data_IF_091649488715
#
_entry.id   IF_091649488715
#
_cell.length_a   1.000
_cell.length_b   1.000
_cell.length_c   1.000
_cell.angle_alpha   90.00
_cell.angle_beta   90.00
_cell.angle_gamma   90.00
#
_symmetry.space_group_name_H-M   'P 1'
#
loop_
_entity.id
_entity.type
_entity.pdbx_description
1 polymer ?
#
# COMPACT_ATOMS: atom_id res chain seq x y z
N UNK A 1 77.88 -24.18 44.76
CA UNK A 1 78.78 -24.87 43.59
C UNK A 1 79.04 -26.46 43.40
N UNK A 2 79.31 -26.81 41.72
CA UNK A 2 79.91 -26.20 40.77
C UNK A 2 78.61 -25.14 40.04
N UNK A 3 77.66 -26.55 39.13
CA UNK A 3 77.47 -25.46 37.90
C UNK A 3 75.95 -26.05 36.77
N UNK A 4 75.29 -25.31 36.23
CA UNK A 4 75.98 -25.09 34.82
C UNK A 4 76.43 -26.53 34.01
N UNK A 5 76.16 -26.61 32.14
CA UNK A 5 74.99 -25.95 31.42
C UNK A 5 74.76 -26.88 30.09
N UNK A 6 74.70 -26.23 29.10
CA UNK A 6 74.86 -27.21 27.76
C UNK A 6 74.27 -28.06 26.86
N UNK A 7 73.57 -28.16 26.02
CA UNK A 7 73.31 -27.27 24.89
C UNK A 7 72.78 -27.66 24.38
N UNK A 8 71.26 -26.90 23.72
CA UNK A 8 70.68 -26.64 22.80
C UNK A 8 70.14 -28.37 21.57
N UNK A 9 68.75 -28.24 21.68
CA UNK A 9 67.68 -28.31 20.18
C UNK A 9 68.68 -28.44 19.00
N UNK A 10 68.35 -29.29 18.27
CA UNK A 10 67.50 -29.30 17.33
C UNK A 10 67.32 -30.91 16.66
N UNK A 11 66.22 -30.96 15.63
CA UNK A 11 64.38 -30.67 16.02
C UNK A 11 64.40 -32.16 15.48
N UNK A 12 63.10 -32.30 14.87
CA UNK A 12 62.05 -33.38 14.17
C UNK A 12 61.87 -34.81 15.26
N UNK A 13 60.93 -35.72 14.86
CA UNK A 13 59.56 -35.23 14.24
C UNK A 13 59.01 -36.11 14.71
N UNK A 14 57.25 -36.12 14.70
CA UNK A 14 56.20 -37.24 14.68
C UNK A 14 56.63 -38.43 15.72
N UNK A 15 55.41 -38.30 16.91
CA UNK A 15 53.95 -37.76 16.55
C UNK A 15 53.47 -38.84 17.46
N UNK A 16 51.44 -38.32 17.97
CA UNK A 16 50.48 -38.97 19.12
C UNK A 16 51.30 -39.42 20.42
N UNK A 17 49.15 -38.82 21.31
CA UNK A 17 49.10 -39.44 22.15
C UNK A 17 49.58 -39.02 23.65
N UNK A 18 48.95 -37.62 23.54
CA UNK A 18 48.80 -37.02 25.09
C UNK A 18 47.29 -36.99 25.30
N UNK A 19 46.39 -37.82 25.74
CA UNK A 19 45.22 -37.97 26.04
C UNK A 19 44.86 -38.20 27.49
N UNK A 20 44.13 -37.74 28.28
CA UNK A 20 43.38 -38.04 29.45
C UNK A 20 44.78 -37.86 30.73
N UNK A 21 44.67 -36.74 31.10
CA UNK A 21 44.18 -35.97 32.82
C UNK A 21 44.36 -34.62 33.10
N UNK A 22 43.19 -34.26 34.24
CA UNK A 22 42.83 -32.88 34.07
C UNK A 22 41.48 -32.41 33.74
N UNK A 23 40.65 -33.15 33.69
CA UNK A 23 39.19 -32.09 33.82
C UNK A 23 38.70 -31.57 35.00
N UNK A 24 39.07 -30.52 35.35
CA UNK A 24 37.95 -29.69 36.63
C UNK A 24 38.39 -27.81 36.42
N UNK A 25 37.14 -27.22 36.08
CA UNK A 25 37.07 -26.30 36.48
C UNK A 25 38.27 -25.17 35.82
N UNK A 26 38.05 -24.79 34.26
CA UNK A 26 37.95 -23.66 33.29
C UNK A 26 36.77 -23.04 33.52
N UNK A 27 36.80 -21.90 34.70
CA UNK A 27 35.29 -20.81 34.50
C UNK A 27 35.83 -20.20 33.49
N UNK A 28 34.94 -20.52 31.94
CA UNK A 28 34.32 -19.79 31.02
C UNK A 28 33.88 -18.18 31.39
N UNK A 29 34.45 -17.41 31.34
CA UNK A 29 34.09 -16.26 31.23
C UNK A 29 33.39 -15.90 30.42
N UNK A 30 32.26 -15.91 30.09
CA UNK A 30 31.48 -15.68 29.15
C UNK A 30 31.32 -13.98 28.99
N UNK A 31 32.12 -13.17 28.54
CA UNK A 31 31.98 -12.22 28.34
C UNK A 31 30.69 -12.06 27.45
N UNK A 32 29.94 -11.76 28.13
CA UNK A 32 28.39 -11.58 27.41
C UNK A 32 27.88 -9.86 27.08
N UNK A 33 28.73 -9.35 25.93
CA UNK A 33 28.85 -8.22 25.50
C UNK A 33 27.37 -8.11 25.17
N UNK A 34 26.71 -7.47 26.07
CA UNK A 34 25.08 -7.23 25.80
C UNK A 34 24.77 -6.42 24.59
N UNK A 35 24.79 -7.24 23.69
CA UNK A 35 24.05 -6.54 21.59
C UNK A 35 22.64 -5.90 22.40
N UNK A 36 22.71 -4.57 22.18
CA UNK A 36 21.23 -3.51 22.21
C UNK A 36 21.16 -3.35 20.82
N UNK A 37 19.75 -2.60 20.72
CA UNK A 37 19.33 -2.06 19.28
C UNK A 37 18.90 -0.43 19.74
N UNK A 38 19.21 0.65 18.93
CA UNK A 38 19.36 1.81 19.10
C UNK A 38 17.95 2.21 18.83
N UNK A 39 17.31 3.34 18.83
CA UNK A 39 15.85 3.85 18.27
C UNK A 39 15.74 3.72 17.27
N UNK A 40 16.94 3.84 16.06
CA UNK A 40 16.80 3.80 14.62
C UNK A 40 17.30 2.36 14.33
N UNK A 41 16.87 1.35 14.71
CA UNK A 41 17.05 0.37 14.48
C UNK A 41 18.79 -0.53 14.29
N UNK A 42 19.87 0.37 14.47
CA UNK A 42 20.98 -0.09 13.95
C UNK A 42 21.39 -1.00 15.34
N UNK A 43 22.56 -1.72 15.74
CA UNK A 43 23.32 -2.74 16.45
C UNK A 43 24.17 -2.14 17.37
N UNK A 44 24.15 -2.02 18.37
CA UNK A 44 25.00 -1.30 19.42
C UNK A 44 25.59 -2.52 20.72
N UNK A 45 26.28 -1.75 21.45
CA UNK A 45 26.67 -1.90 22.78
C UNK A 45 26.34 -1.85 23.77
N UNK A 46 25.74 -2.21 24.91
CA UNK A 46 25.13 -1.48 25.77
C UNK A 46 26.78 -1.15 27.28
N UNK A 47 27.00 0.40 26.94
CA UNK A 47 28.13 0.50 27.39
C UNK A 47 28.03 1.33 28.53
N UNK A 48 29.21 1.89 29.21
CA UNK A 48 28.78 2.75 30.94
C UNK A 48 28.28 4.10 29.64
N UNK A 49 27.12 5.39 30.52
CA UNK A 49 27.57 6.39 29.41
C UNK A 49 28.79 6.76 29.30
N UNK A 50 29.35 6.86 30.45
CA UNK A 50 30.79 7.84 30.07
C UNK A 50 32.03 6.80 29.54
N UNK A 51 31.90 5.64 28.81
CA UNK A 51 32.56 4.98 27.99
C UNK A 51 31.98 5.28 26.45
N UNK A 52 31.18 5.60 26.41
CA UNK A 52 30.73 5.71 24.87
C UNK A 52 30.49 7.37 24.64
N UNK A 53 31.15 8.03 23.67
CA UNK A 53 31.53 9.26 23.70
C UNK A 53 30.48 9.87 22.78
N UNK A 54 29.59 9.02 21.69
CA UNK A 54 28.47 9.88 20.85
C UNK A 54 27.70 10.09 21.57
N UNK A 55 26.91 9.19 22.36
CA UNK A 55 25.91 9.57 23.78
C UNK A 55 26.08 10.65 24.49
N UNK A 56 27.39 10.27 25.28
CA UNK A 56 28.08 11.47 25.88
C UNK A 56 28.08 12.85 25.57
N UNK A 57 28.05 12.93 24.48
CA UNK A 57 28.50 14.62 23.61
C UNK A 57 26.90 14.88 23.25
N UNK A 58 25.54 14.11 23.29
CA UNK A 58 24.39 14.40 23.97
C UNK A 58 23.72 14.81 24.60
N UNK A 59 25.00 13.95 25.76
CA UNK A 59 24.17 14.50 27.45
C UNK A 59 25.09 15.44 27.82
N UNK A 60 26.19 15.99 27.31
CA UNK A 60 26.90 17.13 28.28
C UNK A 60 26.70 18.02 27.01
N UNK A 61 25.59 18.33 26.36
CA UNK A 61 25.00 19.24 25.29
C UNK A 61 24.51 19.90 27.08
N UNK A 62 24.92 21.96 26.91
CA UNK A 62 24.17 22.43 27.57
C UNK A 62 22.65 23.09 27.80
N UNK A 63 22.25 22.88 26.10
CA UNK A 63 20.99 22.90 25.92
C UNK A 63 20.47 21.52 25.20
N UNK A 64 19.56 21.06 25.49
CA UNK A 64 18.64 20.05 25.13
C UNK A 64 17.33 20.26 24.32
N UNK A 65 17.27 19.47 23.29
CA UNK A 65 15.84 19.46 22.39
C UNK A 65 14.99 18.38 22.98
N UNK A 66 14.02 18.38 23.08
CA UNK A 66 12.61 17.36 23.22
C UNK A 66 13.47 16.30 22.77
N UNK A 67 13.82 15.85 21.34
CA UNK A 67 14.61 14.82 20.61
C UNK A 67 15.78 14.22 21.56
N UNK A 68 16.66 15.29 21.66
CA UNK A 68 18.02 14.52 22.70
C UNK A 68 17.52 13.51 23.60
N UNK A 69 16.20 14.31 24.53
CA UNK A 69 15.97 13.97 25.75
C UNK A 69 15.26 12.08 25.52
N UNK A 70 14.48 12.51 24.37
CA UNK A 70 13.71 11.05 23.85
C UNK A 70 14.84 10.45 23.90
N UNK A 71 15.93 10.42 22.74
CA UNK A 71 17.16 9.63 22.36
C UNK A 71 18.21 9.08 23.72
N UNK A 72 18.12 10.19 24.35
CA UNK A 72 18.87 9.31 25.79
C UNK A 72 18.05 8.51 27.12
N UNK A 73 16.40 8.76 26.86
CA UNK A 73 15.94 7.74 27.72
C UNK A 73 15.31 6.79 26.17
N UNK A 74 15.34 6.49 25.71
CA UNK A 74 15.10 5.39 24.15
C UNK A 74 16.58 4.82 24.10
N UNK A 75 17.83 5.50 24.20
CA UNK A 75 18.83 4.58 24.43
C UNK A 75 19.73 3.73 25.81
N UNK A 76 18.75 3.95 26.64
CA UNK A 76 19.05 3.63 28.07
C UNK A 76 18.95 1.73 27.76
N UNK A 77 19.78 1.06 28.36
CA UNK A 77 19.96 -0.40 28.36
C UNK A 77 20.60 -1.06 29.69
N UNK A 78 19.71 -0.20 30.67
CA UNK A 78 20.58 -0.32 31.67
C UNK A 78 20.95 0.61 33.01
N UNK A 79 21.59 -0.26 33.69
CA UNK A 79 22.47 0.36 34.90
C UNK A 79 23.70 -0.27 35.43
N UNK A 80 24.77 0.23 35.79
CA UNK A 80 25.45 -0.40 36.46
C UNK A 80 25.68 0.32 38.18
N UNK A 81 25.21 -0.42 39.07
CA UNK A 81 25.07 0.20 40.15
C UNK A 81 24.16 1.45 40.27
N UNK A 82 24.49 2.64 40.14
CA UNK A 82 24.47 3.97 39.96
C UNK A 82 24.34 4.58 39.19
N UNK A 83 25.26 4.38 38.11
CA UNK A 83 25.71 4.52 36.78
C UNK A 83 24.79 4.22 35.78
N UNK A 84 24.10 5.15 34.67
CA UNK A 84 23.27 5.09 33.83
C UNK A 84 24.30 4.06 32.68
N UNK A 85 23.79 2.95 32.04
CA UNK A 85 24.28 2.40 30.82
C UNK A 85 23.33 3.07 29.38
N UNK A 86 24.52 2.91 28.45
CA UNK A 86 23.34 3.39 26.94
C UNK A 86 23.82 2.53 25.69
N UNK A 87 23.29 1.97 25.49
CA UNK A 87 23.08 1.61 23.81
C UNK A 87 23.82 2.21 22.90
N UNK A 88 25.69 1.94 22.52
CA UNK A 88 26.59 2.66 22.13
C UNK A 88 26.58 2.34 20.72
N UNK A 89 26.58 2.54 19.87
CA UNK A 89 26.37 1.87 18.26
C UNK A 89 27.90 1.77 18.11
N UNK A 90 28.39 1.20 17.14
CA UNK A 90 29.50 0.51 16.60
C UNK A 90 30.88 1.36 16.13
N UNK A 91 29.84 2.48 15.51
CA UNK A 91 30.62 3.83 15.13
C UNK A 91 30.55 5.02 16.03
N UNK A 92 31.62 5.42 16.51
CA UNK A 92 31.51 6.86 17.59
C UNK A 92 31.03 8.14 16.85
N UNK A 93 31.53 7.89 15.22
CA UNK A 93 31.48 9.22 14.27
C UNK A 93 29.74 10.05 14.51
N UNK A 94 29.89 10.47 16.00
CA UNK A 94 28.98 11.64 15.52
C UNK A 94 28.71 12.47 16.99
N UNK A 95 28.39 13.99 16.38
CA UNK A 95 28.42 14.64 17.68
C UNK A 95 26.79 15.52 17.86
N UNK A 96 25.87 15.00 16.99
CA UNK A 96 24.92 15.72 17.22
C UNK A 96 23.08 14.85 16.45
N UNK A 97 22.36 14.61 16.55
CA UNK A 97 20.61 14.15 15.77
C UNK A 97 20.26 15.57 14.95
N UNK A 98 20.00 14.78 13.78
CA UNK A 98 19.17 15.93 13.03
C UNK A 98 18.06 15.58 13.49
N UNK A 99 16.98 16.06 13.13
CA UNK A 99 15.40 16.06 12.93
C UNK A 99 14.75 15.50 13.03
N UNK A 100 15.24 14.72 11.99
CA UNK A 100 14.74 12.74 12.04
C UNK A 100 15.51 12.00 12.91
N UNK A 101 15.76 12.30 14.18
CA UNK A 101 16.45 11.34 14.87
C UNK A 101 18.08 10.22 14.42
N UNK A 102 18.14 11.22 13.32
CA UNK A 102 19.68 10.23 12.49
C UNK A 102 21.07 10.52 13.16
N UNK A 103 21.86 10.18 13.47
CA UNK A 103 23.49 10.58 13.79
C UNK A 103 24.11 11.47 13.04
N UNK A 104 24.74 12.48 13.16
CA UNK A 104 25.35 13.17 12.44
C UNK A 104 26.35 14.43 13.23
N UNK A 105 26.94 14.71 12.14
CA UNK A 105 28.03 15.66 12.58
C UNK A 105 27.80 16.91 12.50
N UNK A 106 28.24 18.07 13.86
CA UNK A 106 27.80 19.39 13.84
C UNK A 106 28.88 20.11 13.33
N UNK A 107 28.25 20.54 12.07
CA UNK A 107 29.27 21.35 11.34
C UNK A 107 28.98 22.54 10.07
N UNK A 108 29.53 24.10 9.71
CA UNK A 108 29.13 24.89 9.21
C UNK A 108 28.42 24.40 7.67
N UNK A 109 27.19 25.27 7.31
CA UNK A 109 25.96 24.74 6.53
C UNK A 109 26.60 24.50 5.36
N UNK A 110 27.50 25.28 5.28
CA UNK A 110 28.29 25.41 3.67
C UNK A 110 29.37 24.22 3.46
N UNK A 111 29.50 23.40 4.87
CA UNK A 111 30.31 21.74 4.49
C UNK A 111 28.80 20.90 4.84
N UNK A 112 27.76 20.83 4.40
CA UNK A 112 26.86 20.08 4.43
C UNK A 112 25.92 19.69 3.19
N UNK A 113 26.59 19.54 2.73
CA UNK A 113 26.41 19.40 1.02
C UNK A 113 24.79 19.74 0.68
N UNK A 114 23.57 18.82 1.26
CA UNK A 114 22.80 18.57 1.12
C UNK A 114 21.56 19.17 1.82
N UNK A 115 22.37 20.22 2.64
CA UNK A 115 21.80 21.32 3.27
C UNK A 115 22.26 23.03 2.71
N UNK A 116 23.44 22.89 2.12
CA UNK A 116 23.83 24.16 1.32
C UNK A 116 22.97 24.12 0.24
N UNK A 117 22.41 23.05 -0.67
CA UNK A 117 21.65 23.02 -1.60
C UNK A 117 20.28 23.29 -1.52
N UNK A 118 19.78 23.30 0.11
CA UNK A 118 18.06 24.03 0.51
C UNK A 118 18.59 25.13 0.09
N UNK A 119 19.50 26.03 0.05
CA UNK A 119 19.70 27.86 0.18
C UNK A 119 19.12 28.46 -1.36
N UNK A 120 18.92 27.69 -1.80
CA UNK A 120 18.72 28.20 -3.27
C UNK A 120 17.19 28.59 -3.30
N UNK A 121 17.04 29.36 -4.23
CA UNK A 121 15.10 30.03 -4.07
C UNK A 121 14.43 28.86 -4.59
N UNK A 122 13.03 28.90 -4.45
CA UNK A 122 12.66 29.41 -3.16
C UNK A 122 11.88 28.46 -1.66
N UNK A 123 12.59 28.16 -0.75
CA UNK A 123 12.06 27.21 0.29
C UNK A 123 10.61 26.53 0.45
N UNK A 124 10.13 25.99 0.28
CA UNK A 124 9.01 25.46 1.26
C UNK A 124 8.69 25.88 2.31
N UNK A 125 7.95 25.59 3.05
CA UNK A 125 7.55 25.40 4.49
C UNK A 125 8.07 24.69 5.63
N UNK A 126 8.39 23.28 4.97
CA UNK A 126 8.74 22.12 5.22
C UNK A 126 9.92 22.12 5.66
N UNK A 127 10.67 22.82 4.51
CA UNK A 127 12.29 23.04 4.62
C UNK A 127 12.59 24.04 5.29
N UNK A 128 12.39 25.09 5.48
CA UNK A 128 12.74 26.17 6.46
C UNK A 128 12.56 25.61 7.91
N UNK A 129 11.39 24.58 8.34
CA UNK A 129 11.26 23.91 9.34
C UNK A 129 12.19 23.00 9.50
N UNK A 130 12.94 22.46 8.81
CA UNK A 130 13.52 21.01 8.78
C UNK A 130 14.98 22.04 9.20
N UNK A 131 15.10 23.11 8.25
CA UNK A 131 16.32 23.56 8.37
C UNK A 131 16.77 24.73 9.27
N UNK A 132 15.94 25.45 10.07
CA UNK A 132 15.46 25.42 11.66
C UNK A 132 15.76 24.98 12.42
N UNK A 133 14.68 23.66 12.41
CA UNK A 133 15.73 22.82 13.51
C UNK A 133 16.42 21.47 13.67
N UNK A 134 17.43 22.01 12.02
CA UNK A 134 18.93 21.34 11.90
C UNK A 134 19.49 22.01 12.77
N UNK A 135 19.66 23.28 13.05
CA UNK A 135 20.88 24.38 14.05
C UNK A 135 21.46 23.23 14.87
N UNK A 136 22.43 23.51 15.56
CA UNK A 136 23.69 23.11 16.01
C UNK A 136 24.54 23.99 16.36
N UNK A 137 25.08 23.82 18.24
CA UNK A 137 26.07 24.55 19.03
C UNK A 137 27.46 24.19 18.59
N UNK A 138 27.47 24.34 17.14
CA UNK A 138 28.96 24.14 16.35
C UNK A 138 30.25 24.77 16.61
N UNK A 139 31.31 24.19 15.55
CA UNK A 139 32.49 25.52 16.25
C UNK A 139 32.09 26.94 15.26
N UNK A 140 31.63 27.07 14.07
CA UNK A 140 31.19 27.81 13.47
C UNK A 140 30.16 28.42 13.55
N UNK A 141 29.96 29.98 12.74
CA UNK A 141 28.45 30.39 12.97
C UNK A 141 27.57 29.44 11.67
N UNK A 142 25.97 29.58 11.85
CA UNK A 142 25.50 28.78 10.97
C UNK A 142 25.97 27.04 10.86
N UNK A 143 26.00 26.91 11.92
CA UNK A 143 26.27 25.35 11.74
C UNK A 143 25.04 24.50 12.38
N UNK A 144 25.02 23.25 11.75
CA UNK A 144 24.21 22.25 11.45
C UNK A 144 24.57 21.08 11.69
N UNK A 145 23.48 19.84 11.86
CA UNK A 145 23.43 18.81 11.76
C UNK A 145 23.35 18.07 10.55
N UNK A 146 24.75 17.74 10.02
CA UNK A 146 24.80 17.31 9.16
C UNK A 146 24.94 15.54 9.23
N UNK A 147 23.71 14.65 9.47
CA UNK A 147 24.16 13.64 9.50
C UNK A 147 24.32 13.01 8.19
N UNK A 148 23.55 11.66 7.81
CA UNK A 148 23.40 11.11 6.75
C UNK A 148 22.58 11.66 6.02
N UNK A 149 22.55 11.48 4.41
CA UNK A 149 21.19 12.11 3.76
C UNK A 149 19.99 11.63 3.95
N UNK A 150 18.98 12.31 4.31
CA UNK A 150 17.87 12.23 4.81
C UNK A 150 17.05 11.32 3.85
N UNK A 151 17.01 10.00 3.97
CA UNK A 151 16.41 8.58 3.62
C UNK A 151 14.88 9.13 3.93
N UNK A 152 14.29 10.34 4.13
CA UNK A 152 13.12 10.31 3.31
C UNK A 152 13.37 10.57 1.78
N UNK A 153 12.24 9.80 0.84
CA UNK A 153 11.12 10.49 1.34
C UNK A 153 10.21 11.45 0.84
N UNK A 154 11.52 12.41 0.72
CA UNK A 154 10.93 13.80 0.16
C UNK A 154 11.36 13.51 -1.10
N UNK A 155 10.76 13.79 -2.19
CA UNK A 155 10.62 13.41 -3.41
C UNK A 155 12.19 13.97 -4.19
N UNK A 156 12.90 13.37 -4.16
CA UNK A 156 14.33 14.18 -4.76
C UNK A 156 13.37 14.39 -6.37
N UNK A 157 13.90 16.00 -6.58
CA UNK A 157 13.70 16.95 -7.80
C UNK A 157 14.17 16.14 -8.91
N UNK A 158 13.92 15.51 -9.78
CA UNK A 158 13.83 14.33 -10.57
C UNK A 158 14.91 13.51 -10.32
N UNK A 159 15.11 12.59 -9.45
CA UNK A 159 15.09 11.27 -9.88
C UNK A 159 13.80 10.59 -10.01
N UNK A 160 13.52 9.94 -11.22
CA UNK A 160 12.12 9.26 -12.18
C UNK A 160 11.98 8.44 -10.79
N UNK A 161 11.18 8.23 -9.80
CA UNK A 161 10.52 6.78 -9.61
C UNK A 161 10.35 6.03 -10.69
N UNK A 162 11.43 4.56 -10.70
CA UNK A 162 11.26 3.90 -11.39
C UNK A 162 10.36 2.77 -11.59
N UNK A 163 9.24 3.14 -11.56
CA UNK A 163 8.38 1.78 -11.56
C UNK A 163 8.29 0.88 -12.73
N UNK A 164 9.39 0.12 -12.35
CA UNK A 164 9.38 -1.70 -13.86
C UNK A 164 8.49 -2.23 -13.54
N UNK A 165 8.05 -2.63 -14.70
CA UNK A 165 7.17 -3.54 -15.03
C UNK A 165 7.23 -4.72 -14.39
N UNK A 166 5.60 -5.03 -13.44
CA UNK A 166 6.23 -6.17 -12.17
C UNK A 166 4.70 -7.09 -12.02
N UNK A 167 5.01 -7.96 -12.36
CA UNK A 167 3.93 -9.35 -11.58
C UNK A 167 3.03 -9.00 -10.82
N UNK A 168 3.80 -8.36 -9.66
CA UNK A 168 3.29 -8.50 -7.99
C UNK A 168 2.68 -6.60 -8.11
N UNK A 169 2.25 -6.79 -7.32
CA UNK A 169 1.63 -4.90 -7.34
C UNK A 169 3.12 -4.44 -6.27
N UNK A 170 2.89 -3.12 -6.85
CA UNK A 170 3.85 -2.06 -6.23
C UNK A 170 3.42 -1.84 -5.00
N UNK A 171 4.22 -1.39 -3.79
CA UNK A 171 4.54 -1.27 -2.31
C UNK A 171 3.54 -0.11 -2.73
N UNK A 172 2.51 0.44 -1.80
CA UNK A 172 1.08 1.03 -1.10
C UNK A 172 1.86 2.70 -0.44
N UNK A 173 3.59 2.55 -0.36
CA UNK A 173 3.81 3.62 0.28
C UNK A 173 4.97 4.21 -1.36
N UNK A 174 5.04 3.72 -2.20
CA UNK A 174 5.69 4.09 -3.24
C UNK A 174 4.60 4.97 -4.32
N UNK A 175 4.88 5.69 -4.93
CA UNK A 175 4.31 6.42 -6.39
C UNK A 175 3.54 5.55 -7.33
N UNK A 176 4.47 4.27 -7.01
CA UNK A 176 4.13 3.24 -8.32
C UNK A 176 2.44 2.32 -8.24
N UNK A 177 1.56 2.75 -7.41
CA UNK A 177 0.29 2.58 -7.71
C UNK A 177 -0.58 3.64 -6.85
N UNK A 178 -2.04 3.74 -7.26
CA UNK A 178 -3.01 4.42 -6.90
C UNK A 178 -3.32 5.96 -7.14
N UNK A 179 -2.17 6.14 -7.68
CA UNK A 179 -2.02 7.79 -8.66
C UNK A 179 -2.76 8.18 -9.89
N UNK A 180 -3.61 8.88 -9.60
CA UNK A 180 -4.16 8.97 -10.77
C UNK A 180 -3.39 10.76 -11.38
N UNK A 181 -3.95 11.02 -12.22
CA UNK A 181 -3.20 12.58 -13.08
C UNK A 181 -3.98 13.49 -12.94
N UNK A 182 -5.06 13.75 -12.26
CA UNK A 182 -6.04 14.90 -11.31
C UNK A 182 -5.56 15.81 -10.79
N UNK A 183 -4.65 16.58 -11.10
CA UNK A 183 -4.32 18.07 -10.77
C UNK A 183 -5.49 19.00 -10.59
N UNK A 184 -6.31 19.08 -11.84
CA UNK A 184 -6.97 20.00 -11.84
C UNK A 184 -9.11 18.91 -11.61
N UNK A 185 -9.86 19.44 -11.38
CA UNK A 185 -11.17 19.07 -12.22
C UNK A 185 -12.08 17.96 -11.41
N UNK A 186 -11.59 18.02 -9.85
CA UNK A 186 -12.30 17.17 -8.64
C UNK A 186 -13.87 18.02 -9.30
N UNK A 187 -15.30 16.93 -10.02
CA UNK A 187 -15.91 17.29 -9.91
C UNK A 187 -17.11 15.88 -9.54
N UNK A 188 -17.37 16.36 -8.21
CA UNK A 188 -18.49 15.46 -7.01
C UNK A 188 -20.00 15.72 -7.10
N UNK A 189 -20.34 14.29 -7.21
CA UNK A 189 -21.96 13.95 -7.25
C UNK A 189 -22.61 13.07 -8.21
N UNK A 190 -21.85 11.89 -8.91
CA UNK A 190 -21.91 11.10 -9.85
C UNK A 190 -22.33 11.66 -11.34
N UNK A 191 -21.14 12.61 -11.54
CA UNK A 191 -20.92 13.22 -12.98
C UNK A 191 -19.82 12.55 -13.69
N UNK A 192 -19.60 12.66 -14.68
CA UNK A 192 -18.19 12.16 -15.43
C UNK A 192 -17.15 12.69 -14.84
N UNK A 193 -16.32 11.46 -14.75
CA UNK A 193 -15.18 11.51 -14.40
C UNK A 193 -14.20 12.28 -15.23
N UNK A 194 -12.98 12.60 -14.91
CA UNK A 194 -11.70 13.35 -15.66
C UNK A 194 -11.36 11.94 -16.88
N UNK A 195 -10.64 12.13 -17.76
CA UNK A 195 -10.61 11.16 -18.89
C UNK A 195 -9.00 10.26 -18.37
N UNK A 196 -8.65 11.16 -17.89
CA UNK A 196 -7.20 10.42 -16.97
C UNK A 196 -7.56 9.71 -15.46
N UNK A 197 -9.32 9.94 -15.00
CA UNK A 197 -9.27 9.91 -13.29
C UNK A 197 -9.28 8.36 -13.84
N UNK A 198 -9.17 7.70 -12.24
CA UNK A 198 -9.12 5.90 -12.11
C UNK A 198 -8.66 5.00 -13.45
N UNK A 199 -7.36 5.30 -13.65
CA UNK A 199 -6.21 4.83 -14.56
C UNK A 199 -6.09 3.22 -14.33
N UNK A 200 -6.37 2.57 -13.61
CA UNK A 200 -6.41 1.18 -12.81
C UNK A 200 -7.67 0.37 -13.54
N UNK A 201 -8.98 1.32 -13.60
CA UNK A 201 -10.07 0.60 -14.41
C UNK A 201 -10.56 -0.53 -15.41
N UNK A 202 -10.85 -1.54 -15.63
CA UNK A 202 -10.32 -2.33 -16.92
C UNK A 202 -12.62 -3.13 -16.97
N UNK A 203 -12.31 -2.85 -18.05
CA UNK A 203 -13.62 -3.70 -18.75
C UNK A 203 -13.15 -5.15 -19.03
N UNK A 204 -13.99 -6.44 -18.44
CA UNK A 204 -13.53 -7.44 -18.57
C UNK A 204 -15.00 -8.01 -20.05
N UNK A 205 -14.21 -8.49 -21.16
CA UNK A 205 -14.93 -8.86 -22.72
C UNK A 205 -15.51 -10.25 -22.28
N UNK A 206 -16.46 -10.51 -22.73
CA UNK A 206 -17.03 -11.77 -23.21
C UNK A 206 -17.43 -12.25 -24.32
N UNK A 207 -16.50 -13.67 -24.57
CA UNK A 207 -16.73 -13.60 -26.09
C UNK A 207 -18.19 -14.54 -26.48
N UNK A 208 -19.08 -14.84 -26.60
CA UNK A 208 -20.03 -15.76 -27.05
C UNK A 208 -20.44 -15.56 -28.17
N UNK A 209 -20.16 -16.63 -29.45
CA UNK A 209 -20.39 -16.49 -30.88
C UNK A 209 -19.45 -15.84 -31.08
N UNK A 210 -20.12 -14.98 -32.38
CA UNK A 210 -19.71 -13.53 -33.09
C UNK A 210 -19.59 -12.20 -32.34
N UNK A 211 -20.12 -12.31 -31.02
CA UNK A 211 -20.29 -11.06 -29.86
C UNK A 211 -19.52 -11.19 -28.89
N UNK A 212 -18.99 -10.15 -28.79
CA UNK A 212 -18.01 -9.83 -27.46
C UNK A 212 -19.74 -8.81 -26.33
N UNK A 213 -19.25 -8.87 -25.08
CA UNK A 213 -20.02 -8.18 -24.71
C UNK A 213 -19.36 -7.52 -23.20
N UNK A 214 -19.68 -6.84 -23.00
CA UNK A 214 -19.08 -5.87 -21.83
C UNK A 214 -20.02 -6.00 -20.46
N UNK A 215 -19.36 -6.87 -19.44
CA UNK A 215 -20.65 -7.98 -18.24
C UNK A 215 -20.24 -7.25 -16.87
N UNK A 216 -18.82 -6.94 -16.86
CA UNK A 216 -18.19 -6.50 -15.53
C UNK A 216 -16.51 -5.87 -15.44
N UNK A 217 -16.41 -5.19 -14.39
CA UNK A 217 -14.85 -4.63 -14.59
C UNK A 217 -14.22 -5.17 -13.73
N UNK A 218 -13.02 -4.66 -13.29
CA UNK A 218 -12.06 -5.16 -12.78
C UNK A 218 -11.58 -3.81 -12.39
N UNK A 219 -9.67 -4.05 -11.80
CA UNK A 219 -8.75 -2.84 -11.51
C UNK A 219 -7.38 -4.19 -11.85
N UNK A 220 -6.57 -3.04 -12.51
CA UNK A 220 -5.50 -3.53 -12.39
C UNK A 220 -4.56 -3.27 -10.81
N UNK A 221 -4.08 -4.31 -10.36
CA UNK A 221 -3.12 -4.41 -8.92
C UNK A 221 -1.85 -4.63 -9.05
N UNK A 222 -0.96 -4.68 -10.87
CA UNK A 222 0.28 -4.75 -11.40
C UNK A 222 0.17 -4.73 -12.92
N UNK A 223 1.38 -4.87 -13.45
CA UNK A 223 1.29 -4.63 -14.58
C UNK A 223 1.08 -6.17 -15.80
N UNK A 224 0.49 -7.29 -14.72
CA UNK A 224 0.15 -8.14 -15.89
C UNK A 224 -1.03 -8.99 -14.39
N UNK A 225 -1.50 -8.57 -13.33
CA UNK A 225 -2.55 -8.59 -12.95
C UNK A 225 -4.16 -7.71 -12.60
N UNK A 226 -4.95 -8.35 -13.25
CA UNK A 226 -6.57 -7.92 -12.76
C UNK A 226 -7.01 -8.62 -11.53
N UNK A 227 -7.39 -7.85 -10.70
CA UNK A 227 -8.92 -8.26 -9.62
C UNK A 227 -10.11 -8.11 -9.86
N UNK A 228 -10.71 -8.69 -9.66
CA UNK A 228 -11.95 -8.65 -10.10
C UNK A 228 -12.91 -9.34 -9.19
N UNK A 229 -14.56 -9.61 -9.48
CA UNK A 229 -15.03 -10.99 -8.26
C UNK A 229 -15.12 -11.86 -8.91
N UNK A 230 -15.38 -13.06 -8.09
CA UNK A 230 -15.33 -14.33 -8.29
C UNK A 230 -17.01 -14.55 -9.60
N UNK A 231 -17.41 -14.03 -9.14
CA UNK A 231 -19.15 -13.93 -9.93
C UNK A 231 -18.82 -13.62 -11.13
N UNK A 232 -17.80 -12.83 -11.66
CA UNK A 232 -17.50 -12.60 -13.13
C UNK A 232 -16.38 -13.33 -14.13
N UNK A 233 -16.35 -14.42 -13.23
CA UNK A 233 -15.58 -15.28 -14.23
C UNK A 233 -15.99 -16.84 -13.88
N UNK A 234 -16.68 -17.00 -12.90
CA UNK A 234 -17.23 -18.66 -12.74
C UNK A 234 -18.54 -18.52 -12.35
N UNK A 235 -19.44 -19.71 -12.56
CA UNK A 235 -20.62 -19.43 -12.64
C UNK A 235 -21.83 -18.91 -13.26
N UNK A 236 -22.59 -18.49 -13.23
CA UNK A 236 -23.81 -18.19 -14.85
C UNK A 236 -23.36 -17.10 -15.31
N UNK A 237 -22.64 -16.34 -15.09
CA UNK A 237 -22.41 -15.39 -15.91
C UNK A 237 -21.48 -15.78 -17.35
N UNK A 238 -20.73 -17.36 -17.02
CA UNK A 238 -20.42 -18.07 -18.26
C UNK A 238 -21.25 -18.31 -19.03
N UNK A 239 -22.47 -18.55 -19.10
CA UNK A 239 -23.58 -18.63 -19.83
C UNK A 239 -23.92 -17.50 -21.01
N UNK A 240 -23.60 -16.52 -20.27
CA UNK A 240 -23.59 -15.01 -21.33
C UNK A 240 -21.91 -14.81 -22.36
N UNK A 241 -21.03 -15.56 -21.75
CA UNK A 241 -20.10 -15.71 -22.71
C UNK A 241 -18.66 -16.19 -21.84
N UNK A 242 -17.59 -15.98 -22.62
CA UNK A 242 -16.35 -16.38 -21.85
C UNK A 242 -15.53 -15.17 -21.83
N UNK A 243 -14.77 -15.16 -20.80
CA UNK A 243 -14.30 -14.28 -20.77
C UNK A 243 -12.83 -14.34 -21.84
N UNK A 244 -12.58 -13.37 -22.36
CA UNK A 244 -11.33 -13.82 -23.16
C UNK A 244 -10.41 -12.37 -23.54
N UNK A 245 -10.57 -11.31 -23.35
CA UNK A 245 -9.75 -9.84 -22.99
C UNK A 245 -10.11 -9.00 -21.87
N UNK A 246 -9.22 -7.91 -21.15
CA UNK A 246 -9.18 -7.22 -20.63
C UNK A 246 -9.32 -5.68 -21.26
N UNK A 247 -10.29 -4.62 -21.41
CA UNK A 247 -9.71 -3.18 -21.58
C UNK A 247 -9.28 -2.70 -20.76
N UNK A 248 -8.05 -1.90 -21.41
CA UNK A 248 -7.44 -0.98 -20.13
C UNK A 248 -7.59 0.49 -20.92
N UNK A 249 -7.41 1.34 -20.38
CA UNK A 249 -7.21 3.04 -20.66
C UNK A 249 -8.45 3.03 -21.07
N UNK A 250 -10.06 2.55 -20.90
CA UNK A 250 -10.73 2.64 -21.54
C UNK A 250 -11.77 4.44 -21.01
N UNK A 251 -12.20 4.91 -21.43
CA UNK A 251 -12.75 6.19 -20.95
C UNK A 251 -14.29 6.60 -22.02
N UNK A 252 -14.46 6.00 -22.65
CA UNK A 252 -16.05 6.23 -23.74
C UNK A 252 -16.05 5.13 -24.59
N UNK A 253 -16.81 3.69 -23.86
CA UNK A 253 -17.04 2.48 -24.38
C UNK A 253 -17.75 2.52 -25.89
N UNK A 254 -17.57 3.67 -26.79
CA UNK A 254 -18.36 3.52 -27.83
C UNK A 254 -17.30 3.72 -28.96
N UNK A 255 -15.91 4.09 -28.50
CA UNK A 255 -14.65 4.27 -29.08
C UNK A 255 -13.80 3.78 -28.99
N UNK A 256 -13.23 3.07 -30.00
CA UNK A 256 -12.04 2.04 -29.91
C UNK A 256 -10.58 2.83 -29.61
N UNK A 257 -10.52 4.00 -30.45
CA UNK A 257 -9.67 5.00 -30.59
C UNK A 257 -9.16 5.93 -29.80
N UNK A 258 -8.73 6.82 -30.00
CA UNK A 258 -8.34 8.28 -29.23
C UNK A 258 -9.50 8.86 -28.80
N UNK A 259 -10.03 8.68 -27.14
CA UNK A 259 -10.93 9.59 -26.81
C UNK A 259 -10.07 11.02 -26.55
N UNK A 260 -10.85 12.36 -26.68
CA UNK A 260 -9.84 13.52 -26.24
C UNK A 260 -11.16 14.32 -25.54
N UNK A 261 -10.94 14.72 -24.17
CA UNK A 261 -11.93 15.69 -24.08
C UNK A 261 -11.36 17.26 -23.80
N UNK A 262 -12.13 18.21 -24.19
CA UNK A 262 -11.62 19.40 -24.45
C UNK A 262 -11.35 20.38 -22.77
N UNK A 263 -10.28 20.92 -22.90
CA UNK A 263 -9.57 21.88 -21.66
C UNK A 263 -9.97 23.06 -22.00
N UNK A 264 -10.34 24.35 -21.29
CA UNK A 264 -10.69 25.41 -21.15
C UNK A 264 -9.23 26.19 -21.53
N UNK A 265 -9.08 26.90 -23.29
CA UNK A 265 -7.69 27.28 -23.38
C UNK A 265 -6.40 26.39 -23.72
N UNK A 266 -6.60 25.22 -23.72
CA UNK A 266 -5.45 24.88 -24.06
C UNK A 266 -5.73 23.16 -25.16
N UNK A 267 -4.60 22.37 -25.57
CA UNK A 267 -4.92 21.39 -26.39
C UNK A 267 -6.03 20.56 -25.47
N UNK A 268 -7.14 19.45 -26.39
CA UNK A 268 -7.75 18.80 -25.67
C UNK A 268 -6.78 17.62 -24.89
N UNK A 269 -7.27 16.93 -23.62
CA UNK A 269 -6.39 15.61 -23.52
C UNK A 269 -7.07 14.71 -23.83
N UNK A 270 -6.25 13.84 -23.96
CA UNK A 270 -6.34 12.64 -25.03
C UNK A 270 -6.09 11.58 -24.54
N UNK A 271 -6.60 10.20 -24.73
CA UNK A 271 -5.94 8.73 -24.77
C UNK A 271 -5.50 8.39 -25.81
N UNK A 272 -4.96 7.18 -26.03
CA UNK A 272 -3.98 6.68 -26.67
C UNK A 272 -4.82 5.71 -27.24
N UNK A 273 -6.02 5.34 -27.21
CA UNK A 273 -7.05 4.54 -27.26
C UNK A 273 -7.15 3.37 -26.20
N UNK A 274 -8.09 2.22 -26.56
CA UNK A 274 -8.16 1.13 -25.17
C UNK A 274 -7.02 0.02 -25.93
N UNK A 275 -6.51 -0.54 -24.95
CA UNK A 275 -5.73 -1.36 -24.52
C UNK A 275 -6.56 -2.85 -24.46
N UNK A 276 -6.68 -3.49 -25.74
CA UNK A 276 -7.36 -4.66 -25.85
C UNK A 276 -6.56 -6.01 -25.02
N UNK A 277 -6.18 -6.24 -24.07
CA UNK A 277 -5.32 -7.25 -23.89
C UNK A 277 -5.76 -8.54 -23.29
N UNK A 278 -4.70 -9.82 -24.53
CA UNK A 278 -5.81 -10.75 -23.89
C UNK A 278 -5.69 -11.53 -22.67
N UNK A 279 -6.42 -12.58 -22.06
CA UNK A 279 -6.60 -13.42 -21.16
C UNK A 279 -5.24 -14.68 -20.81
N UNK A 280 -4.61 -14.58 -19.95
CA UNK A 280 -3.63 -15.99 -19.99
C UNK A 280 -4.19 -16.85 -19.17
N UNK A 281 -4.71 -16.55 -17.69
CA UNK A 281 -5.12 -17.22 -16.51
C UNK A 281 -6.61 -16.94 -15.87
N UNK A 282 -7.30 -17.76 -15.53
CA UNK A 282 -8.08 -17.32 -14.73
C UNK A 282 -8.39 -18.07 -13.37
N UNK A 283 -8.13 -16.96 -12.16
CA UNK A 283 -8.24 -17.82 -11.39
C UNK A 283 -8.74 -17.73 -10.13
N UNK A 284 -10.33 -17.97 -9.83
CA UNK A 284 -11.12 -17.51 -8.57
C UNK A 284 -10.72 -18.07 -7.88
N UNK A 285 -11.18 -17.63 -6.38
CA UNK A 285 -10.41 -18.14 -5.41
C UNK A 285 -11.53 -19.74 -5.31
N UNK A 286 -10.30 -20.60 -4.14
CA UNK A 286 -11.11 -22.13 -4.24
C UNK A 286 -12.19 -22.50 -3.76
N UNK A 287 -12.44 -21.15 -2.78
CA UNK A 287 -14.17 -21.47 -1.91
C UNK A 287 -14.93 -20.80 -2.79
N UNK A 288 -14.80 -20.08 -3.32
CA UNK A 288 -16.16 -19.53 -4.27
C UNK A 288 -16.78 -20.50 -5.17
N UNK A 289 -18.00 -20.21 -4.59
CA UNK A 289 -19.43 -21.15 -5.14
C UNK A 289 -18.94 -22.99 -4.52
N UNK A 290 -18.54 -23.12 -3.58
CA UNK A 290 -17.96 -24.43 -2.86
C UNK A 290 -20.27 -24.70 -2.30
N UNK A 291 -20.41 -26.32 -2.21
CA UNK A 291 -21.29 -25.95 -1.80
C UNK A 291 -21.92 -25.59 -0.47
N UNK A 292 -21.37 -25.45 0.62
CA UNK A 292 -21.55 -24.90 1.51
C UNK A 292 -21.51 -23.20 1.94
N UNK A 293 -21.15 -23.02 0.35
CA UNK A 293 -20.90 -21.00 0.37
C UNK A 293 -22.20 -21.22 -0.46
N UNK A 294 -22.75 -20.03 0.39
CA UNK A 294 -24.26 -19.85 -0.34
C UNK A 294 -24.59 -18.54 -0.79
N UNK A 295 -24.10 -17.50 -0.54
CA UNK A 295 -24.09 -16.60 -0.59
C UNK A 295 -22.97 -15.27 -0.75
N UNK A 296 -22.24 -15.72 -2.36
CA UNK A 296 -21.20 -14.77 -2.64
C UNK A 296 -20.07 -14.06 -1.55
N UNK A 297 -19.54 -15.59 -0.83
CA UNK A 297 -18.65 -15.57 0.40
C UNK A 297 -17.45 -15.69 -0.77
N UNK A 298 -16.35 -15.39 -0.40
CA UNK A 298 -15.05 -15.42 -1.41
C UNK A 298 -15.26 -15.13 -2.81
N UNK A 299 -15.80 -13.93 -2.98
CA UNK A 299 -16.44 -13.45 -4.22
C UNK A 299 -15.28 -12.72 -4.84
N UNK A 300 -13.96 -13.23 -5.42
CA UNK A 300 -12.78 -12.80 -5.47
C UNK A 300 -12.47 -13.78 -6.84
N UNK A 301 -11.61 -13.12 -7.60
CA UNK A 301 -10.66 -13.86 -8.80
C UNK A 301 -9.47 -13.07 -9.27
N UNK A 302 -8.53 -13.61 -9.45
CA UNK A 302 -7.69 -12.87 -10.72
C UNK A 302 -7.65 -13.24 -11.88
N UNK A 303 -7.30 -12.12 -12.63
CA UNK A 303 -6.99 -12.71 -14.39
C UNK A 303 -5.75 -12.46 -14.56
N UNK A 304 -4.50 -12.98 -14.89
CA UNK A 304 -3.39 -12.67 -15.45
C UNK A 304 -3.52 -12.57 -17.01
N UNK A 305 -3.08 -11.45 -17.29
CA UNK A 305 -2.72 -10.82 -18.55
C UNK A 305 -1.72 -11.80 -19.41
N UNK A 306 -1.95 -11.74 -20.45
CA UNK A 306 -0.74 -12.74 -21.54
C UNK A 306 0.49 -11.64 -21.93
N UNK A 307 -0.39 -10.36 -22.12
CA UNK A 307 1.06 -8.97 -22.59
C UNK A 307 0.83 -8.24 -20.95
N UNK A 308 2.03 -7.59 -20.95
CA UNK A 308 2.27 -7.09 -20.17
C UNK A 308 1.19 -5.16 -19.73
N UNK A 309 0.72 -5.41 -19.09
CA UNK A 309 0.35 -3.76 -19.22
C UNK A 309 1.72 -2.20 -19.43
N UNK A 310 1.03 -1.22 -20.40
CA UNK A 310 2.18 -0.41 -20.19
C UNK A 310 1.38 0.81 -19.00
N UNK A 311 2.57 1.33 -18.56
CA UNK A 311 2.54 1.80 -17.57
C UNK A 311 2.01 3.72 -18.47
N UNK A 312 0.93 4.10 -18.49
CA UNK A 312 0.62 5.05 -19.12
C UNK A 312 0.12 6.36 -18.03
N UNK A 313 -0.30 7.57 -18.41
CA UNK A 313 -1.26 7.84 -17.44
C UNK A 313 -2.83 7.64 -17.66
N UNK A 314 -3.30 7.05 -18.42
CA UNK A 314 -4.21 6.37 -18.35
C UNK A 314 -4.04 4.64 -18.08
N UNK A 315 -3.46 4.11 -17.59
CA UNK A 315 -2.94 2.20 -17.63
C UNK A 315 -2.16 2.53 -16.46
N UNK A 316 -2.59 2.28 -14.95
CA UNK A 316 -1.75 2.41 -13.72
C UNK A 316 -2.59 1.21 -12.84
N UNK A 317 -1.61 0.35 -11.82
CA UNK A 317 -2.60 0.05 -11.05
C UNK A 317 -3.00 0.58 -9.71
N UNK A 318 -3.82 0.48 -8.78
CA UNK A 318 -4.32 0.68 -7.99
C UNK A 318 -3.43 0.32 -6.79
N UNK A 319 -3.05 0.83 -5.70
CA UNK A 319 -2.93 0.39 -4.14
C UNK A 319 -3.80 -0.53 -3.47
N UNK A 320 -2.81 -1.79 -2.95
CA UNK A 320 -3.71 -3.01 -1.67
C UNK A 320 -3.56 -2.58 -0.93
N UNK A 321 -4.33 -2.55 0.38
CA UNK A 321 -4.59 -1.84 1.45
C UNK A 321 -3.24 -2.25 2.58
N UNK A 322 -3.14 -2.13 3.41
CA UNK A 322 -1.59 -1.96 4.48
C UNK A 322 -2.36 -2.62 5.49
N UNK A 323 -3.51 -2.20 6.08
CA UNK A 323 -4.43 -2.69 7.40
C UNK A 323 -6.33 -2.77 7.08
N UNK A 324 -6.63 -3.32 7.86
CA UNK A 324 -7.94 -3.34 7.77
C UNK A 324 -8.50 -1.90 8.11
N UNK A 325 -9.21 -1.29 7.27
CA UNK A 325 -9.94 0.38 7.49
C UNK A 325 -11.26 -0.13 8.50
N UNK A 326 -11.55 -1.19 8.49
CA UNK A 326 -12.83 -1.16 9.09
C UNK A 326 -12.29 -1.52 10.95
N UNK A 327 -11.47 -1.47 11.11
CA UNK A 327 -11.12 -1.29 12.50
C UNK A 327 -10.37 -0.43 13.16
N UNK A 328 -10.08 0.84 12.23
CA UNK A 328 -9.65 2.15 12.63
C UNK A 328 -10.08 3.14 11.39
N UNK A 329 -11.35 3.22 11.58
CA UNK A 329 -11.91 3.91 11.05
C UNK A 329 -11.63 5.10 10.35
N UNK A 330 -10.89 5.70 9.67
CA UNK A 330 -10.69 7.08 9.57
C UNK A 330 -11.96 8.49 9.52
N UNK A 331 -11.28 9.85 10.10
CA UNK A 331 -12.64 10.70 10.43
C UNK A 331 -13.56 11.03 8.74
N UNK A 332 -14.69 10.93 8.41
CA UNK A 332 -15.37 10.80 7.56
C UNK A 332 -15.20 10.23 6.53
N UNK A 333 -14.94 8.70 6.88
CA UNK A 333 -14.72 7.63 6.34
C UNK A 333 -15.95 7.13 5.07
N UNK A 334 -15.53 8.10 3.83
CA UNK A 334 -16.42 7.93 2.64
C UNK A 334 -15.19 6.81 1.97
N UNK A 335 -15.96 6.06 0.74
CA UNK A 335 -15.49 5.10 -0.78
C UNK A 335 -15.94 5.98 -2.11
N UNK A 336 -15.07 5.68 -2.64
CA UNK A 336 -15.79 6.13 -4.11
C UNK A 336 -15.42 4.81 -4.94
N UNK A 337 -16.75 4.79 -5.73
CA UNK A 337 -17.04 3.82 -6.67
C UNK A 337 -16.82 4.14 -8.13
N UNK A 338 -16.66 4.01 -8.88
CA UNK A 338 -16.13 4.49 -10.56
C UNK A 338 -16.40 2.97 -11.54
N UNK A 339 -17.27 3.50 -12.23
CA UNK A 339 -17.12 2.65 -13.47
C UNK A 339 -17.98 2.94 -14.39
N UNK A 340 -18.70 1.96 -15.43
CA UNK A 340 -19.48 2.17 -16.49
C UNK A 340 -21.01 1.44 -16.64
N UNK A 341 -20.98 1.35 -15.45
CA UNK A 341 -22.45 0.75 -14.96
C UNK A 341 -23.85 1.20 -14.99
N UNK A 342 -25.14 0.97 -15.06
CA UNK A 342 -25.97 1.56 -15.08
C UNK A 342 -26.34 2.75 -14.38
N UNK A 343 -26.90 3.35 -14.43
CA UNK A 343 -27.09 4.82 -13.18
C UNK A 343 -28.49 5.30 -14.10
N UNK A 344 -29.09 6.47 -13.26
CA UNK A 344 -30.39 6.65 -13.42
C UNK A 344 -30.28 7.91 -13.86
N UNK A 345 -30.55 7.94 -15.54
CA UNK A 345 -31.08 9.09 -16.13
C UNK A 345 -31.97 10.00 -15.24
N UNK A 346 -32.90 9.49 -14.88
CA UNK A 346 -33.93 9.92 -13.96
C UNK A 346 -34.79 9.44 -12.88
N UNK A 347 -33.97 10.37 -11.50
CA UNK A 347 -34.94 9.54 -10.91
C UNK A 347 -35.83 9.14 -10.06
N UNK A 348 -37.07 10.52 -10.85
CA UNK A 348 -38.36 10.28 -10.65
C UNK A 348 -38.84 9.42 -11.09
N UNK A 349 -38.65 9.03 -12.36
CA UNK A 349 -39.19 8.01 -13.45
C UNK A 349 -38.47 6.31 -13.31
N UNK A 350 -37.64 6.55 -12.50
CA UNK A 350 -36.58 5.55 -12.60
C UNK A 350 -36.04 5.03 -13.71
N UNK A 351 -36.01 5.61 -14.54
CA UNK A 351 -35.15 5.44 -16.10
C UNK A 351 -33.41 4.67 -15.69
N UNK A 352 -33.26 3.96 -15.93
CA UNK A 352 -31.70 3.81 -15.91
C UNK A 352 -31.41 3.21 -17.49
N UNK A 353 -30.11 3.83 -17.54
CA UNK A 353 -29.07 3.94 -18.79
C UNK A 353 -27.34 3.10 -18.62
N UNK A 354 -26.97 2.27 -19.11
CA UNK A 354 -25.30 2.40 -19.47
C UNK A 354 -25.07 3.34 -19.75
N UNK A 355 -24.00 3.68 -19.02
CA UNK A 355 -22.98 5.33 -19.02
C UNK A 355 -22.27 4.68 -20.49
N UNK A 356 -22.26 5.26 -21.40
CA UNK A 356 -21.27 5.22 -22.62
C UNK A 356 -19.54 5.74 -21.84
N UNK A 357 -19.88 6.77 -21.20
CA UNK A 357 -19.12 7.77 -20.34
C UNK A 357 -17.97 7.07 -18.72
N UNK A 358 -17.11 6.79 -18.30
CA UNK A 358 -16.89 6.46 -16.89
C UNK A 358 -17.27 7.59 -16.38
N UNK A 359 -18.06 7.05 -14.91
CA UNK A 359 -18.63 7.72 -14.16
C UNK A 359 -17.98 7.14 -12.99
N UNK A 360 -18.34 8.29 -11.68
CA UNK A 360 -18.16 8.30 -10.11
C UNK A 360 -18.99 8.44 -8.96
N UNK A 361 -19.13 7.94 -8.22
CA UNK A 361 -20.09 8.28 -7.07
C UNK A 361 -19.37 8.36 -5.69
N UNK A 362 -19.63 8.94 -4.43
CA UNK A 362 -19.00 8.54 -3.44
C UNK A 362 -20.19 7.98 -2.56
N UNK A 363 -19.47 7.13 -1.80
CA UNK A 363 -21.08 6.68 -0.84
C UNK A 363 -20.22 6.03 0.61
N UNK A 364 -20.85 6.15 2.06
CA UNK A 364 -20.33 6.36 3.19
C UNK A 364 -20.24 4.96 3.44
N UNK A 365 -19.54 4.60 3.97
CA UNK A 365 -18.75 3.59 4.76
C UNK A 365 -20.22 3.16 6.17
N UNK A 366 -20.74 1.58 5.68
CA UNK A 366 -21.52 1.22 6.72
C UNK A 366 -21.14 0.13 7.54
N UNK A 367 -21.40 -0.29 8.77
CA UNK A 367 -20.65 -0.96 9.35
C UNK A 367 -21.32 -2.01 9.28
N UNK A 368 -20.73 -3.55 9.92
CA UNK A 368 -21.28 -5.23 9.46
C UNK A 368 -22.29 -5.04 10.16
N UNK A 369 -22.47 -4.86 11.35
CA UNK A 369 -24.04 -5.02 12.16
C UNK A 369 -25.01 -3.99 11.84
N UNK A 370 -24.63 -2.44 11.60
CA UNK A 370 -25.65 -1.59 11.06
C UNK A 370 -26.03 -2.27 9.27
N UNK A 371 -25.50 -2.83 8.41
CA UNK A 371 -25.75 -3.19 7.22
C UNK A 371 -26.77 -5.16 7.15
N UNK A 372 -25.62 -5.67 8.28
CA UNK A 372 -26.67 -6.97 8.32
C UNK A 372 -27.95 -6.50 9.19
N UNK A 373 -28.39 -5.75 9.83
CA UNK A 373 -29.76 -5.27 10.21
C UNK A 373 -30.33 -4.94 8.73
N UNK A 374 -29.75 -4.00 8.16
CA UNK A 374 -30.50 -3.10 7.39
C UNK A 374 -31.27 -4.48 5.90
N UNK A 375 -29.77 -5.20 5.71
CA UNK A 375 -30.58 -6.66 4.83
C UNK A 375 -31.24 -7.56 5.49
N UNK A 376 -31.79 -7.90 6.89
CA UNK A 376 -32.46 -8.53 7.18
C UNK A 376 -33.88 -8.73 6.76
N UNK A 377 -34.62 -7.69 6.32
CA UNK A 377 -35.48 -7.12 5.80
C UNK A 377 -35.98 -7.13 4.36
N UNK A 378 -35.17 -7.18 3.31
CA UNK A 378 -34.76 -7.05 1.82
C UNK A 378 -35.55 -8.73 1.27
N UNK A 379 -36.47 -8.30 0.69
CA UNK A 379 -37.23 -9.33 0.44
C UNK A 379 -36.81 -9.71 -1.04
N UNK A 380 -35.81 -8.65 -1.53
CA UNK A 380 -35.61 -8.18 -3.17
C UNK A 380 -34.69 -9.40 -3.48
N UNK A 381 -33.86 -9.73 -2.32
CA UNK A 381 -32.38 -10.87 -2.31
C UNK A 381 -33.28 -11.94 -2.46
N UNK A 382 -32.51 -12.52 -3.70
CA UNK A 382 -32.97 -14.27 -4.05
C UNK A 382 -31.71 -14.71 -4.72
N UNK A 383 -31.47 -16.29 -4.46
CA UNK A 383 -30.97 -17.00 -5.87
C UNK A 383 -31.85 -17.43 -6.55
N UNK A 384 -31.47 -17.76 -7.79
CA UNK A 384 -31.97 -18.16 -8.41
C UNK A 384 -32.07 -19.94 -8.22
N UNK A 385 -32.45 -20.88 -7.93
CA UNK A 385 -32.63 -22.27 -7.66
C UNK A 385 -33.68 -23.27 -8.86
N UNK A 386 -33.55 -23.82 -9.31
CA UNK A 386 -34.17 -24.58 -10.39
C UNK A 386 -35.39 -23.25 -10.99
N UNK A 387 -34.77 -22.79 -11.10
CA UNK A 387 -35.82 -21.87 -12.25
C UNK A 387 -36.28 -20.64 -11.23
N UNK A 388 -36.18 -20.60 -9.92
CA UNK A 388 -37.10 -20.07 -8.98
C UNK A 388 -36.64 -19.09 -8.23
N UNK A 389 -36.83 -17.87 -7.66
CA UNK A 389 -36.29 -17.09 -6.82
C UNK A 389 -37.11 -17.69 -5.30
N UNK A 390 -35.72 -17.79 -4.79
CA UNK A 390 -35.53 -18.52 -3.41
C UNK A 390 -34.71 -17.07 -2.25
N UNK A 391 -35.69 -16.74 -1.43
CA UNK A 391 -35.34 -15.48 -0.50
C UNK A 391 -34.13 -16.36 0.00
N UNK A 392 -33.37 -15.10 0.27
CA UNK A 392 -32.02 -15.50 1.32
C UNK A 392 -32.05 -14.66 2.31
N UNK A 393 -31.65 -15.48 3.55
CA UNK A 393 -31.05 -14.83 4.62
C UNK A 393 -29.62 -14.28 4.73
N UNK A 394 -28.99 -13.25 3.97
CA UNK A 394 -28.12 -12.93 4.02
C UNK A 394 -27.00 -12.70 5.52
N UNK A 395 -26.11 -13.82 5.84
CA UNK A 395 -25.19 -13.02 6.93
C UNK A 395 -23.70 -12.52 6.39
N UNK A 396 -23.83 -10.85 6.92
CA UNK A 396 -22.26 -10.78 6.27
C UNK A 396 -21.63 -11.24 7.28
N UNK A 397 -20.03 -11.08 6.57
CA UNK A 397 -18.64 -12.17 7.68
C UNK A 397 -17.97 -11.08 7.43
N UNK A 398 -16.75 -11.23 7.54
CA UNK A 398 -15.58 -10.89 7.74
C UNK A 398 -14.62 -10.50 6.63
N UNK A 399 -14.87 -11.43 5.23
CA UNK A 399 -14.68 -11.07 4.36
C UNK A 399 -14.95 -10.57 3.44
N UNK A 400 -16.29 -9.53 3.69
CA UNK A 400 -17.23 -8.86 3.53
C UNK A 400 -17.32 -7.55 4.14
N UNK A 401 -17.19 -6.18 3.42
CA UNK A 401 -17.66 -4.85 3.84
C UNK A 401 -19.10 -4.43 3.15
N UNK A 402 -19.67 -3.31 3.86
CA UNK A 402 -20.98 -2.62 3.28
C UNK A 402 -20.53 -1.32 3.01
N UNK A 403 -21.26 -0.73 2.24
CA UNK A 403 -20.92 0.85 1.90
C UNK A 403 -22.64 0.91 0.77
N UNK A 404 -22.46 2.29 1.07
CA UNK A 404 -24.04 3.16 0.22
C UNK A 404 -25.44 3.44 1.00
N UNK A 405 -26.47 3.02 0.42
CA UNK A 405 -27.57 3.03 1.01
C UNK A 405 -28.19 4.62 1.61
N UNK A 406 -27.57 5.46 0.71
CA UNK A 406 -27.88 6.55 -0.03
C UNK A 406 -28.68 6.67 -1.09
N UNK A 407 -29.73 7.48 -1.01
CA UNK A 407 -30.62 7.61 -2.63
C UNK A 407 -29.55 7.87 -3.61
N UNK A 408 -30.44 7.25 -4.88
CA UNK A 408 -29.50 7.25 -6.25
C UNK A 408 -27.85 7.47 -5.56
N UNK A 409 -27.24 7.19 -4.72
CA UNK A 409 -25.36 6.63 -5.26
C UNK A 409 -25.32 4.95 -4.67
N UNK A 410 -25.22 4.55 -5.40
CA UNK A 410 -24.57 2.83 -5.50
C UNK A 410 -23.75 2.60 -6.84
N UNK A 411 -22.84 1.55 -6.30
CA UNK A 411 -22.73 0.24 -7.52
C UNK A 411 -23.13 -0.17 -8.29
N UNK A 412 -23.55 -0.21 -9.54
CA UNK A 412 -24.42 -0.81 -10.43
C UNK A 412 -24.07 -2.29 -10.91
N UNK A 413 -25.13 -2.60 -11.92
CA UNK A 413 -24.62 -3.58 -12.87
C UNK A 413 -23.95 -3.08 -14.19
N UNK A 414 -22.88 -3.94 -14.61
CA UNK A 414 -21.83 -3.11 -15.08
C UNK A 414 -20.31 -2.69 -13.88
N UNK A 415 -20.46 -2.56 -13.11
CA UNK A 415 -19.58 -2.22 -12.46
C UNK A 415 -18.94 -3.43 -11.02
N UNK A 416 -19.73 -4.81 -11.69
CA UNK A 416 -19.30 -5.67 -11.00
C UNK A 416 -17.99 -6.13 -10.79
N UNK A 417 -17.33 -6.62 -9.91
CA UNK A 417 -15.62 -6.78 -9.75
C UNK A 417 -15.01 -5.31 -9.98
N UNK A 418 -15.44 -3.78 -9.84
CA UNK A 418 -14.99 -2.77 -10.46
C UNK A 418 -14.47 -2.39 -8.82
N UNK A 419 -13.82 -1.62 -8.35
CA UNK A 419 -13.02 -1.26 -6.76
C UNK A 419 -13.87 -0.45 -5.93
N UNK A 420 -14.32 -0.90 -4.53
CA UNK A 420 -14.39 0.06 -3.80
C UNK A 420 -13.16 0.95 -3.09
N UNK A 421 -12.90 2.50 -3.34
CA UNK A 421 -11.67 2.95 -3.13
C UNK A 421 -11.62 3.86 -2.22
N UNK A 422 -10.68 3.65 -1.45
CA UNK A 422 -10.50 5.07 -0.38
C UNK A 422 -9.64 5.90 -1.15
N UNK A 423 -9.49 7.15 -0.74
CA UNK A 423 -8.64 8.13 -1.35
C UNK A 423 -8.21 8.91 0.49
N UNK A 424 -6.99 9.22 0.47
CA UNK A 424 -6.33 9.69 1.35
C UNK A 424 -5.16 10.29 0.20
N UNK A 425 -5.26 12.14 0.47
CA UNK A 425 -3.42 12.63 0.05
C UNK A 425 -3.52 12.20 -1.51
N UNK A 426 -4.52 12.34 -1.89
CA UNK A 426 -4.76 11.69 -3.72
C UNK A 426 -3.88 10.56 -3.71
N UNK A 427 -3.94 9.75 -2.62
CA UNK A 427 -3.62 8.38 -3.03
C UNK A 427 -5.07 7.51 -2.86
N UNK A 428 -5.02 6.46 -4.45
CA UNK A 428 -5.85 5.73 -4.03
C UNK A 428 -6.00 4.41 -3.48
N UNK A 429 -6.32 3.54 -2.54
CA UNK A 429 -6.50 2.37 -2.47
C UNK A 429 -7.71 1.44 -2.67
N UNK A 430 -7.54 0.43 -3.16
CA UNK A 430 -8.69 -0.45 -3.14
C UNK A 430 -9.18 -1.52 -1.94
N UNK A 431 -9.81 -1.12 -0.82
CA UNK A 431 -10.87 -1.50 0.47
C UNK A 431 -11.44 -2.54 0.05
N UNK A 432 -12.16 -2.34 -0.95
CA UNK A 432 -13.74 -3.41 -1.04
C UNK A 432 -13.01 -3.55 -2.60
N UNK A 433 -14.36 -4.68 -3.55
CA UNK A 433 -14.64 -5.02 -4.68
C UNK A 433 -16.08 -4.95 -4.76
N UNK A 434 -16.87 -4.84 -5.32
CA UNK A 434 -18.09 -4.81 -6.18
C UNK A 434 -18.44 -6.33 -6.10
N UNK A 435 -19.70 -6.85 -5.14
CA UNK A 435 -19.98 -8.25 -5.11
C UNK A 435 -21.30 -8.15 -5.39
N UNK A 436 -22.48 -8.30 -4.58
CA UNK A 436 -23.65 -7.85 -5.15
C UNK A 436 -24.63 -6.64 -4.25
N UNK A 437 -25.28 -7.01 -4.40
CA UNK A 437 -26.50 -5.70 -3.62
C UNK A 437 -28.04 -6.09 -4.23
N UNK A 438 -28.72 -4.45 -3.71
CA UNK A 438 -30.21 -4.80 -4.19
C UNK A 438 -30.60 -4.93 -5.65
N UNK A 439 -31.16 -5.23 -6.39
CA UNK A 439 -31.77 -5.71 -7.62
C UNK A 439 -32.20 -4.45 -8.12
N UNK A 440 -32.23 -3.35 -7.29
CA UNK A 440 -32.63 -2.05 -7.69
C UNK A 440 -31.27 -0.98 -7.16
N UNK A 441 -30.13 -0.35 -7.45
CA UNK A 441 -29.41 -0.04 -7.04
C UNK A 441 -30.05 1.38 -6.95
N UNK A 442 -29.07 1.72 -5.76
CA UNK A 442 -29.22 3.40 -5.26
C UNK A 442 -30.56 3.39 -4.36
N UNK A 443 -31.07 2.62 -4.27
CA UNK A 443 -31.94 2.34 -2.67
C UNK A 443 -31.78 2.89 -1.40
N UNK A 444 -32.34 4.13 -1.41
CA UNK A 444 -31.59 4.55 0.38
C UNK A 444 -32.41 3.30 1.36
N UNK A 445 -31.44 3.61 2.44
CA UNK A 445 -31.16 2.42 3.58
C UNK A 445 -30.59 1.08 2.80
N UNK A 446 -30.25 0.88 1.89
CA UNK A 446 -30.29 -0.31 1.58
C UNK A 446 -28.80 -0.50 1.05
N UNK A 447 -27.48 -0.71 1.93
CA UNK A 447 -26.10 -0.43 1.07
C UNK A 447 -26.05 -2.25 0.31
N UNK A 448 -25.16 -1.61 -0.51
CA UNK A 448 -24.54 -2.67 -1.07
C UNK A 448 -23.24 -3.69 -0.63
N UNK A 449 -23.28 -4.63 -0.95
CA UNK A 449 -21.86 -5.89 -0.22
C UNK A 449 -21.18 -6.10 -1.13
N UNK A 450 -19.64 -5.38 -0.86
CA UNK A 450 -18.66 -5.45 -1.54
C UNK A 450 -17.39 -6.54 -0.48
N UNK A 451 -16.44 -7.50 -1.27
CA UNK A 451 -15.45 -8.27 -0.77
C UNK A 451 -14.37 -7.45 -0.32
N UNK A 452 -14.21 -7.58 1.00
CA UNK A 452 -12.83 -7.02 1.90
C UNK A 452 -11.17 -7.28 1.25
N UNK A 453 -11.10 -6.02 0.92
CA UNK A 453 -9.60 -6.51 0.01
C UNK A 453 -8.78 -7.41 1.10
N UNK A 454 -8.59 -6.74 2.18
CA UNK A 454 -7.42 -6.72 3.16
C UNK A 454 -7.61 -8.17 4.05
N UNK A 455 -8.67 -9.17 3.84
CA UNK A 455 -9.20 -10.32 3.95
C UNK A 455 -8.35 -11.09 3.03
N UNK A 456 -8.50 -10.77 1.96
CA UNK A 456 -7.74 -11.96 1.11
C UNK A 456 -5.94 -11.81 0.03
N UNK A 457 -5.68 -10.32 0.86
CA UNK A 457 -4.27 -10.22 0.67
C UNK A 457 -3.21 -11.59 1.19
N UNK A 458 -3.38 -12.47 2.16
CA UNK A 458 -2.95 -13.65 2.18
C UNK A 458 -2.86 -14.64 0.73
N UNK A 459 -4.47 -14.71 0.05
CA UNK A 459 -4.63 -15.41 -1.14
C UNK A 459 -3.77 -14.50 -2.24
N UNK A 460 -4.04 -13.59 -2.43
CA UNK A 460 -3.72 -12.48 -3.48
C UNK A 460 -2.00 -12.79 -3.56
N UNK A 461 -1.46 -12.59 -2.62
CA UNK A 461 0.16 -12.84 -2.76
C UNK A 461 0.49 -14.32 -2.89
N UNK A 462 -0.01 -15.62 -2.56
CA UNK A 462 0.11 -17.09 -2.50
C UNK A 462 -0.55 -17.30 -4.28
N UNK A 463 -1.59 -16.62 -4.70
CA UNK A 463 -1.72 -16.97 -5.91
C UNK A 463 -0.65 -15.97 -7.53
N UNK A 464 -0.04 -15.23 -6.88
CA UNK A 464 0.51 -14.07 -8.02
C UNK A 464 1.72 -14.98 -8.37
N UNK A 465 2.35 -15.10 -9.58
CA UNK A 465 3.59 -15.77 -10.16
C UNK A 465 3.82 -14.42 -11.24
N UNK A 466 5.73 -14.63 -11.44
CA UNK A 466 5.73 -14.04 -12.57
C UNK A 466 5.47 -14.59 -13.80
#
# INVERSE_FOLDING_TARGET
>A
MPSKLVKMKKYFIITHWLVSYLESVIITICFFSETCTLPNNDKGTCKILGECEAVKKIFDKKIKTIQDENFLRDTNCGYEGKTPKVCCPESEKFSCLTPNSKPGECVNIQKCTHLAEIQDDPLNEEEKVFLKNSVCAGPEENSVCCGPEVSSAVPAKNVPVTCEQSAFPPDPDSDCCGLDSSVSDRIIGGTATGINQYPWLVIIEYAKLETSRLLCGGFLISNKYVLTAGHCVKGPILEAGTPKFVRLGEYNTTNEGPDCVSKSGGQPDCNQGILRAPIDEIIPHPDYLKPNNIYGQHDIALIRLRVWAPRTEFIRPICLPKMDYTLSLPANFKFLVAGWGVHYQDFEYRIFETSEVKLHVDVPYITREDCQEKLRNLTDLYILSNGRKVPVNVTVWNGQLCAGGVEGKDSCKGDSGGPLMYEKERKYTAVGMVSYGSSKCGRQDIPAIYTNIYAYLPWIKATLKE
#
